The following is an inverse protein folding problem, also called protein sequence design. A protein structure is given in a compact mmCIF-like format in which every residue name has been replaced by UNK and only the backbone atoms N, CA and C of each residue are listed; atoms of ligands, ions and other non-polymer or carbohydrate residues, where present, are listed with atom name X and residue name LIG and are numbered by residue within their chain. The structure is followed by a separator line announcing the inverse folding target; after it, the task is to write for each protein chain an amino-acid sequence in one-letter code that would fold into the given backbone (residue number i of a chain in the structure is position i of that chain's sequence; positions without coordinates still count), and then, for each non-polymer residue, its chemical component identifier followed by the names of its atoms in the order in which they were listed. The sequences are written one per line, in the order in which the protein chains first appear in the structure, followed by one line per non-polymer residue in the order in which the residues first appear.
data_IF_927115000832
#
_entry.id   IF_927115000832
#
_cell.length_a   1.000
_cell.length_b   1.000
_cell.length_c   1.000
_cell.angle_alpha   90.00
_cell.angle_beta   90.00
_cell.angle_gamma   90.00
#
_symmetry.space_group_name_H-M   'P 1'
#
loop_
_entity.id
_entity.type
_entity.pdbx_description
1 polymer ?
#
# COMPACT_ATOMS: atom_id res chain seq x y z
N UNK A 1 -10.77 -20.05 -21.24
CA UNK A 1 -12.08 -19.67 -21.26
C UNK A 1 -13.21 -20.45 -21.41
N UNK A 2 -13.33 -21.36 -22.43
CA UNK A 2 -14.37 -22.26 -22.90
C UNK A 2 -15.22 -22.93 -21.87
N UNK A 3 -14.16 -23.40 -20.74
CA UNK A 3 -14.81 -24.59 -19.68
C UNK A 3 -15.05 -23.77 -18.32
N UNK A 4 -14.72 -22.24 -18.19
CA UNK A 4 -14.63 -22.03 -17.03
C UNK A 4 -16.37 -21.55 -16.31
N UNK A 5 -16.12 -22.04 -15.57
CA UNK A 5 -17.73 -22.12 -14.49
C UNK A 5 -18.34 -20.95 -14.06
N UNK A 6 -17.32 -19.42 -14.11
CA UNK A 6 -17.42 -18.10 -13.17
C UNK A 6 -17.57 -18.44 -12.21
N UNK A 7 -16.91 -19.26 -11.41
CA UNK A 7 -16.72 -19.57 -9.73
C UNK A 7 -15.13 -19.75 -9.37
N UNK A 8 -14.53 -20.85 -10.44
CA UNK A 8 -13.11 -21.39 -9.84
C UNK A 8 -12.25 -20.19 -9.97
N UNK A 9 -10.89 -20.09 -9.00
CA UNK A 9 -10.07 -19.51 -9.17
C UNK A 9 -8.79 -20.36 -9.69
N UNK A 10 -7.78 -19.99 -10.50
CA UNK A 10 -6.72 -20.66 -10.50
C UNK A 10 -5.39 -20.19 -10.00
N UNK A 11 -4.78 -20.62 -9.44
CA UNK A 11 -3.47 -19.70 -8.42
C UNK A 11 -1.95 -20.71 -9.81
N UNK A 12 -1.22 -19.88 -9.89
CA UNK A 12 -0.10 -19.93 -11.06
C UNK A 12 1.09 -19.46 -10.37
N UNK A 13 2.39 -20.30 -10.25
CA UNK A 13 3.34 -19.82 -9.78
C UNK A 13 3.92 -19.69 -11.45
N UNK A 14 4.55 -18.29 -11.81
CA UNK A 14 5.04 -18.12 -12.97
C UNK A 14 6.42 -17.22 -13.18
N UNK A 15 7.32 -17.22 -13.60
CA UNK A 15 8.15 -16.78 -14.22
C UNK A 15 8.00 -14.99 -15.45
N UNK A 16 7.29 -14.37 -14.70
CA UNK A 16 6.23 -12.99 -15.39
C UNK A 16 7.31 -11.95 -16.76
N UNK A 17 8.55 -12.63 -16.73
CA UNK A 17 9.48 -11.66 -17.49
C UNK A 17 9.61 -12.58 -18.91
N UNK A 18 8.83 -13.98 -18.69
CA UNK A 18 9.06 -14.67 -19.74
C UNK A 18 8.04 -14.88 -20.41
N UNK A 19 6.71 -14.19 -20.42
CA UNK A 19 5.42 -13.78 -20.98
C UNK A 19 5.64 -13.19 -22.23
N UNK A 20 5.03 -13.64 -23.42
CA UNK A 20 5.27 -12.92 -24.24
C UNK A 20 3.72 -12.47 -24.88
N UNK A 21 3.80 -11.44 -25.89
CA UNK A 21 2.22 -10.49 -26.17
C UNK A 21 0.89 -11.74 -26.14
N UNK A 22 0.55 -12.68 -26.80
CA UNK A 22 -0.28 -13.26 -27.01
C UNK A 22 -0.73 -13.63 -25.12
N UNK A 23 0.44 -14.14 -24.28
CA UNK A 23 0.03 -14.55 -23.55
C UNK A 23 -0.69 -13.39 -22.49
N UNK A 24 -0.17 -12.04 -22.56
CA UNK A 24 -0.29 -11.07 -21.71
C UNK A 24 -2.09 -10.36 -22.09
N UNK A 25 -1.97 -10.71 -23.63
CA UNK A 25 -3.41 -9.98 -24.29
C UNK A 25 -4.74 -11.12 -24.04
N UNK A 26 -4.23 -12.83 -23.52
CA UNK A 26 -4.89 -13.57 -22.90
C UNK A 26 -5.11 -13.18 -21.69
N UNK A 27 -4.54 -12.93 -20.84
CA UNK A 27 -5.12 -12.49 -19.54
C UNK A 27 -5.49 -11.50 -19.13
N UNK A 28 -5.41 -10.50 -20.20
CA UNK A 28 -6.62 -9.03 -20.21
C UNK A 28 -7.54 -9.45 -20.94
N UNK A 29 -8.13 -10.50 -21.66
CA UNK A 29 -9.05 -10.81 -21.82
C UNK A 29 -10.52 -11.69 -20.64
N UNK A 30 -9.49 -12.40 -19.89
CA UNK A 30 -10.01 -12.82 -18.58
C UNK A 30 -11.15 -12.42 -17.81
N UNK A 31 -11.72 -13.26 -16.74
CA UNK A 31 -12.74 -12.16 -16.44
C UNK A 31 -12.07 -12.16 -15.02
N UNK A 32 -12.31 -10.66 -14.05
CA UNK A 32 -11.90 -10.31 -12.49
C UNK A 32 -12.18 -12.19 -11.89
N UNK A 33 -10.92 -12.35 -10.80
CA UNK A 33 -10.47 -13.39 -10.22
C UNK A 33 -10.20 -14.81 -10.65
N UNK A 34 -10.34 -14.91 -12.18
CA UNK A 34 -10.11 -16.21 -12.82
C UNK A 34 -8.79 -16.88 -12.43
N UNK A 35 -7.70 -15.99 -12.60
CA UNK A 35 -6.58 -16.07 -11.88
C UNK A 35 -5.68 -15.73 -11.11
N UNK A 36 -4.87 -15.49 -10.71
CA UNK A 36 -3.67 -15.55 -9.18
C UNK A 36 -2.19 -15.56 -10.14
N UNK A 37 -1.58 -15.18 -9.98
CA UNK A 37 -0.13 -14.89 -10.20
C UNK A 37 0.46 -14.86 -9.14
N UNK A 38 1.63 -15.91 -9.00
CA UNK A 38 2.77 -15.69 -7.77
C UNK A 38 3.50 -15.64 -8.68
N UNK A 39 4.56 -14.72 -8.40
CA UNK A 39 5.63 -14.32 -9.32
C UNK A 39 6.96 -14.05 -8.49
N UNK A 40 7.66 -15.17 -8.28
CA UNK A 40 9.26 -15.24 -7.73
C UNK A 40 9.98 -14.62 -8.44
N UNK A 41 10.51 -13.46 -7.60
CA UNK A 41 11.36 -12.15 -7.99
C UNK A 41 12.48 -12.63 -7.05
N UNK A 42 12.37 -13.60 -5.72
CA UNK A 42 13.59 -13.28 -5.15
C UNK A 42 14.13 -12.65 -4.44
N UNK A 43 14.91 -11.87 -5.30
CA UNK A 43 16.05 -10.66 -5.10
C UNK A 43 16.08 -9.48 -6.65
N UNK A 44 16.51 -8.54 -6.37
CA UNK A 44 16.67 -7.77 -7.36
C UNK A 44 18.23 -7.46 -7.47
N UNK A 45 19.07 -7.76 -6.37
CA UNK A 45 20.47 -8.03 -6.67
C UNK A 45 20.58 -9.00 -7.30
N UNK A 46 21.54 -8.44 -8.44
CA UNK A 46 22.15 -9.20 -10.05
C UNK A 46 23.42 -10.58 -9.64
N UNK A 47 24.33 -10.03 -8.23
CA UNK A 47 24.80 -11.57 -7.59
C UNK A 47 24.21 -12.48 -7.12
N UNK A 48 23.30 -12.57 -6.31
CA UNK A 48 22.22 -13.04 -5.57
C UNK A 48 21.85 -13.80 -6.62
N UNK A 49 20.91 -12.91 -7.75
CA UNK A 49 20.26 -13.82 -8.71
C UNK A 49 20.82 -15.22 -9.57
N UNK A 50 22.33 -14.55 -10.04
CA UNK A 50 23.66 -15.06 -10.72
C UNK A 50 23.93 -16.45 -9.95
N UNK A 51 24.03 -16.44 -8.71
CA UNK A 51 24.49 -17.20 -7.55
C UNK A 51 23.24 -18.36 -7.38
N UNK A 52 22.11 -17.98 -7.34
CA UNK A 52 21.32 -18.86 -7.36
C UNK A 52 20.54 -19.60 -8.71
N UNK A 53 21.22 -19.15 -9.04
CA UNK A 53 21.38 -19.78 -10.92
C UNK A 53 20.21 -19.48 -11.64
N UNK A 54 19.48 -18.59 -11.18
CA UNK A 54 18.50 -17.70 -12.03
C UNK A 54 18.95 -16.96 -12.87
N UNK A 55 18.02 -16.87 -14.19
CA UNK A 55 17.86 -15.58 -14.94
C UNK A 55 16.74 -15.09 -14.93
N UNK A 56 16.76 -13.49 -14.57
CA UNK A 56 15.84 -12.48 -14.89
C UNK A 56 15.98 -11.36 -15.28
N UNK A 57 15.09 -11.05 -16.34
CA UNK A 57 15.16 -9.53 -16.67
C UNK A 57 14.36 -8.50 -15.92
N UNK A 58 14.61 -7.69 -15.11
CA UNK A 58 13.49 -6.72 -14.49
C UNK A 58 13.05 -5.92 -15.47
N UNK A 59 13.45 -5.48 -16.16
CA UNK A 59 12.97 -4.86 -16.66
C UNK A 59 11.93 -5.29 -17.47
N UNK A 60 11.88 -6.31 -18.35
CA UNK A 60 10.40 -7.91 -18.75
C UNK A 60 9.52 -7.51 -17.66
N UNK A 61 10.27 -7.97 -16.54
CA UNK A 61 8.97 -8.22 -14.90
C UNK A 61 8.34 -7.25 -15.21
N UNK A 62 8.91 -6.15 -14.75
CA UNK A 62 8.32 -4.64 -14.20
C UNK A 62 7.68 -4.78 -15.26
N UNK A 63 7.27 -4.54 -16.72
CA UNK A 63 6.33 -3.84 -17.78
C UNK A 63 5.36 -5.25 -17.92
N UNK A 64 5.62 -6.47 -17.67
CA UNK A 64 4.39 -7.18 -17.60
C UNK A 64 3.71 -7.42 -16.36
N UNK A 65 4.32 -7.18 -15.15
CA UNK A 65 3.46 -6.83 -14.15
C UNK A 65 2.54 -5.70 -14.12
N UNK A 66 3.16 -4.71 -14.68
CA UNK A 66 2.37 -3.41 -15.35
C UNK A 66 1.43 -3.36 -15.98
N UNK A 67 1.44 -3.97 -16.89
CA UNK A 67 0.35 -4.61 -18.23
C UNK A 67 -0.41 -5.63 -17.01
N UNK A 68 -0.04 -6.58 -16.54
CA UNK A 68 -1.34 -7.48 -15.85
C UNK A 68 -2.29 -6.30 -14.95
N UNK A 69 -1.80 -5.56 -14.18
CA UNK A 69 -2.18 -4.67 -13.04
C UNK A 69 -3.07 -3.78 -14.34
N UNK A 70 -3.24 -2.90 -15.00
CA UNK A 70 -3.71 -1.88 -15.86
C UNK A 70 -4.96 -3.22 -15.95
N UNK A 71 -5.04 -4.75 -16.20
CA UNK A 71 -5.89 -5.30 -16.87
C UNK A 71 -7.15 -5.49 -15.58
N UNK A 72 -6.79 -4.94 -14.06
CA UNK A 72 -7.45 -5.13 -13.44
C UNK A 72 -8.31 -6.64 -12.59
N UNK A 73 -8.04 -7.59 -13.47
CA UNK A 73 -8.75 -9.03 -13.42
C UNK A 73 -7.93 -9.65 -12.56
N UNK A 74 -6.55 -9.43 -12.38
CA UNK A 74 -5.70 -10.78 -11.85
C UNK A 74 -5.05 -10.15 -10.53
N UNK A 75 -5.03 -10.88 -9.57
CA UNK A 75 -4.32 -10.56 -8.41
C UNK A 75 -2.91 -11.19 -8.67
N UNK A 76 -2.06 -10.17 -8.34
CA UNK A 76 -0.27 -10.15 -8.40
C UNK A 76 0.16 -10.66 -7.28
N UNK A 77 0.68 -12.05 -6.51
CA UNK A 77 2.09 -11.46 -5.88
C UNK A 77 3.04 -11.94 -6.13
N UNK A 78 4.26 -10.72 -5.50
CA UNK A 78 5.61 -11.03 -6.36
C UNK A 78 6.43 -11.17 -4.55
N UNK A 79 7.61 -12.16 -4.99
CA UNK A 79 8.04 -12.96 -3.22
C UNK A 79 9.41 -12.31 -3.87
N UNK A 80 9.92 -11.84 -2.29
CA UNK A 80 11.01 -11.92 -1.55
C UNK A 80 11.79 -13.39 -1.21
N UNK A 81 12.95 -13.62 -1.42
CA UNK A 81 13.57 -14.48 -0.05
C UNK A 81 14.83 -13.95 0.64
N UNK A 82 14.44 -13.34 1.96
CA UNK A 82 15.59 -12.95 2.27
C UNK A 82 16.49 -14.15 2.93
N UNK A 83 17.90 -13.78 3.24
CA UNK A 83 18.89 -14.87 3.51
C UNK A 83 19.82 -15.27 2.40
N UNK A 84 19.33 -14.86 1.02
CA UNK A 84 20.21 -15.40 0.11
C UNK A 84 21.70 -14.85 -0.14
N UNK A 85 22.30 -15.69 -0.68
CA UNK A 85 23.92 -15.21 -0.70
C UNK A 85 23.95 -14.06 -1.68
N UNK A 86 24.81 -13.18 -1.43
CA UNK A 86 25.38 -12.19 -1.47
C UNK A 86 24.57 -10.91 -1.11
N UNK A 87 23.48 -10.99 -0.37
CA UNK A 87 22.06 -10.15 -0.09
C UNK A 87 22.55 -9.83 1.40
N UNK A 88 22.79 -8.63 2.30
CA UNK A 88 23.16 -8.15 3.34
C UNK A 88 21.79 -7.38 3.50
N UNK A 89 20.98 -6.96 4.65
CA UNK A 89 20.18 -6.16 5.60
C UNK A 89 19.37 -4.90 3.98
N UNK A 90 20.45 -4.67 4.09
CA UNK A 90 20.26 -2.77 3.08
C UNK A 90 20.48 -3.45 1.54
N UNK A 91 20.83 -4.23 1.10
CA UNK A 91 20.41 -4.92 -0.55
C UNK A 91 19.06 -5.42 -0.51
N UNK A 92 18.96 -6.46 1.02
CA UNK A 92 17.52 -7.21 0.76
C UNK A 92 16.61 -6.05 0.72
N UNK A 93 16.67 -4.38 1.30
CA UNK A 93 15.83 -3.70 1.37
C UNK A 93 15.85 -2.74 0.25
N UNK A 94 16.59 -2.54 -0.44
CA UNK A 94 16.60 -2.29 -1.79
C UNK A 94 15.45 -3.07 -2.84
N UNK A 95 16.35 -4.40 -2.88
CA UNK A 95 14.70 -5.44 -3.25
C UNK A 95 13.97 -5.00 -2.84
N UNK A 96 13.24 -4.89 -1.86
CA UNK A 96 11.98 -4.74 -1.44
C UNK A 96 11.31 -3.29 -1.73
N UNK A 97 12.02 -2.15 -1.80
CA UNK A 97 11.54 -1.09 -2.61
C UNK A 97 11.29 -1.06 -4.29
N UNK A 98 12.32 -2.02 -4.69
CA UNK A 98 12.04 -2.54 -5.80
C UNK A 98 10.93 -2.94 -6.37
N UNK A 99 10.67 -4.05 -5.71
CA UNK A 99 9.41 -4.70 -5.95
C UNK A 99 8.59 -4.38 -5.34
N UNK A 100 8.41 -3.53 -4.30
CA UNK A 100 7.26 -2.52 -4.17
C UNK A 100 6.48 -1.55 -4.64
N UNK A 101 7.64 -0.92 -5.25
CA UNK A 101 7.42 0.25 -6.73
C UNK A 101 6.68 -0.57 -7.85
N UNK A 102 6.50 -2.14 -7.87
CA UNK A 102 5.76 -2.65 -8.85
C UNK A 102 4.74 -3.02 -8.52
N UNK A 103 4.09 -2.08 -7.63
CA UNK A 103 2.46 -2.45 -6.71
C UNK A 103 1.97 -3.34 -6.80
N UNK A 104 2.32 -4.73 -6.00
CA UNK A 104 1.50 -6.14 -6.60
C UNK A 104 0.60 -5.87 -5.56
N UNK A 105 -0.21 -6.57 -5.23
CA UNK A 105 -1.69 -6.72 -4.45
C UNK A 105 -1.16 -7.63 -3.43
N UNK A 106 -0.27 -8.29 -3.42
CA UNK A 106 0.40 -8.83 -2.39
C UNK A 106 2.04 -8.79 -2.46
N UNK A 107 3.05 -8.58 -1.51
CA UNK A 107 4.03 -8.48 -1.52
C UNK A 107 4.41 -9.59 -0.09
N UNK A 108 4.98 -10.98 -0.84
CA UNK A 108 5.56 -11.95 -0.19
C UNK A 108 6.56 -11.72 0.60
N UNK A 109 6.99 -11.85 1.68
CA UNK A 109 8.67 -11.92 2.28
C UNK A 109 9.00 -13.38 2.81
N UNK A 110 9.19 -13.84 2.37
CA UNK A 110 10.07 -14.88 2.56
C UNK A 110 11.39 -15.61 3.18
N UNK A 111 11.85 -15.93 4.01
CA UNK A 111 13.28 -16.17 4.43
C UNK A 111 13.60 -17.69 3.73
N UNK A 112 14.79 -17.74 3.60
CA UNK A 112 15.62 -18.64 3.21
C UNK A 112 15.10 -20.07 3.48
N UNK A 113 14.87 -21.31 2.98
CA UNK A 113 14.54 -22.42 3.56
C UNK A 113 15.82 -23.57 3.20
N UNK A 114 16.65 -24.07 3.92
CA UNK A 114 17.71 -24.93 3.53
C UNK A 114 17.31 -25.89 3.61
N UNK A 115 16.32 -26.61 2.10
CA UNK A 115 16.08 -27.73 1.65
C UNK A 115 16.98 -28.98 1.64
N UNK A 116 16.84 -30.39 2.21
CA UNK A 116 17.44 -31.68 2.10
C UNK A 116 17.91 -31.79 0.53
N UNK A 117 19.14 -31.92 -0.28
CA UNK A 117 19.55 -32.19 -1.56
C UNK A 117 19.11 -30.74 -2.50
N UNK A 118 19.17 -29.76 -1.78
CA UNK A 118 19.10 -28.36 -2.32
C UNK A 118 20.58 -27.99 -2.44
N UNK A 119 20.81 -27.25 -3.82
CA UNK A 119 22.38 -26.42 -3.77
C UNK A 119 22.39 -25.76 -2.45
N UNK A 120 21.57 -25.07 -1.84
CA UNK A 120 21.62 -24.26 -0.38
C UNK A 120 22.54 -25.46 0.35
N UNK A 121 21.83 -26.48 0.60
CA UNK A 121 22.38 -27.67 2.04
C UNK A 121 23.91 -27.75 1.51
N UNK A 122 24.38 -27.77 0.10
CA UNK A 122 25.71 -27.97 -0.59
C UNK A 122 26.81 -26.87 -0.11
N UNK A 123 25.83 -25.14 -0.05
CA UNK A 123 26.62 -24.30 0.15
C UNK A 123 27.01 -24.43 1.65
N UNK A 124 26.18 -24.57 2.62
CA UNK A 124 26.22 -24.46 3.77
C UNK A 124 27.23 -23.84 4.60
N UNK A 125 28.96 -24.60 4.63
CA UNK A 125 29.86 -24.37 4.86
C UNK A 125 30.44 -23.23 4.53
N UNK A 126 30.07 -23.02 2.91
CA UNK A 126 31.11 -21.92 2.30
C UNK A 126 30.30 -20.60 2.17
N UNK A 127 28.99 -20.28 3.01
CA UNK A 127 28.13 -19.44 3.05
C UNK A 127 27.80 -19.14 4.17
N UNK A 128 28.16 -20.18 5.09
CA UNK A 128 28.28 -19.99 6.98
C UNK A 128 26.65 -20.26 7.01
N UNK A 129 26.03 -20.71 6.25
CA UNK A 129 24.20 -21.07 6.73
C UNK A 129 23.79 -21.40 8.41
N UNK A 130 23.37 -20.88 9.17
CA UNK A 130 22.66 -20.98 10.14
C UNK A 130 21.35 -21.04 9.68
N UNK A 131 21.00 -22.06 10.09
CA UNK A 131 19.26 -22.69 10.01
C UNK A 131 18.65 -23.81 11.31
N UNK A 132 17.59 -23.64 11.25
CA UNK A 132 17.06 -24.31 11.97
C UNK A 132 16.95 -26.10 11.93
N UNK A 133 17.49 -26.74 12.71
CA UNK A 133 17.26 -28.14 11.98
C UNK A 133 16.19 -29.65 11.99
N UNK A 134 15.00 -28.27 12.26
CA UNK A 134 13.71 -28.82 12.03
C UNK A 134 12.75 -28.73 10.60
N UNK A 135 12.14 -29.16 10.32
CA UNK A 135 10.97 -28.04 9.15
C UNK A 135 10.20 -26.76 9.92
N UNK A 136 10.48 -25.47 9.57
CA UNK A 136 11.04 -25.97 7.93
C UNK A 136 11.84 -25.37 7.40
N UNK A 137 12.88 -25.57 8.30
CA UNK A 137 14.82 -25.39 8.11
C UNK A 137 15.04 -23.94 7.53
N UNK A 138 14.37 -23.47 8.42
CA UNK A 138 14.51 -21.40 7.84
C UNK A 138 15.86 -21.59 8.23
N UNK A 139 16.43 -20.00 7.69
CA UNK A 139 17.68 -19.96 8.14
C UNK A 139 17.60 -18.65 9.20
N UNK A 140 18.93 -18.66 9.86
CA UNK A 140 19.16 -18.05 10.94
C UNK A 140 20.17 -16.52 10.79
N UNK A 141 21.34 -17.28 10.12
CA UNK A 141 21.96 -16.25 9.90
C UNK A 141 22.74 -16.56 8.42
N UNK A 142 23.61 -15.66 8.11
CA UNK A 142 24.62 -16.18 6.79
C UNK A 142 25.88 -15.48 7.06
N UNK A 143 26.99 -15.64 5.93
CA UNK A 143 27.58 -15.17 5.79
C UNK A 143 26.97 -13.29 5.81
N UNK A 144 26.70 -13.19 5.45
CA UNK A 144 26.24 -11.80 4.44
C UNK A 144 25.15 -10.97 5.72
N UNK A 145 23.92 -12.06 6.23
CA UNK A 145 23.00 -11.77 6.79
C UNK A 145 23.02 -11.70 8.19
N UNK A 146 23.66 -11.43 9.47
CA UNK A 146 23.48 -11.39 10.84
C UNK A 146 22.42 -11.88 11.33
N UNK A 147 21.90 -12.43 12.50
CA UNK A 147 20.80 -13.18 12.73
C UNK A 147 19.91 -11.72 13.93
N UNK A 148 20.82 -10.83 14.10
CA UNK A 148 20.12 -9.23 14.33
C UNK A 148 19.41 -9.09 13.14
N UNK A 149 19.67 -9.35 12.13
CA UNK A 149 19.28 -8.62 11.03
C UNK A 149 17.94 -9.65 10.38
N UNK A 150 18.26 -10.81 10.99
CA UNK A 150 17.02 -12.15 9.99
C UNK A 150 15.65 -11.60 10.96
N UNK A 151 16.04 -10.98 12.77
CA UNK A 151 14.83 -10.67 13.52
C UNK A 151 14.53 -9.53 12.88
N UNK A 152 15.27 -8.16 12.90
CA UNK A 152 14.54 -7.03 12.13
C UNK A 152 13.70 -7.07 10.76
N UNK A 153 14.17 -8.36 9.58
CA UNK A 153 13.76 -8.66 8.73
C UNK A 153 11.89 -8.67 9.19
N UNK A 154 12.16 -10.03 9.99
CA UNK A 154 10.91 -10.73 9.92
C UNK A 154 9.89 -9.14 11.22
N UNK A 155 10.67 -8.54 11.89
CA UNK A 155 9.32 -7.40 12.44
C UNK A 155 8.88 -6.84 10.88
N UNK A 156 9.96 -6.38 9.80
CA UNK A 156 9.42 -5.84 8.83
C UNK A 156 8.79 -6.83 7.96
N UNK A 157 8.45 -8.00 7.76
CA UNK A 157 7.50 -8.93 7.33
C UNK A 157 6.02 -8.63 8.06
N UNK A 158 6.17 -8.65 9.51
CA UNK A 158 4.83 -8.61 10.02
C UNK A 158 4.18 -7.39 9.44
N UNK A 159 4.78 -6.17 9.48
CA UNK A 159 4.48 -5.36 9.14
C UNK A 159 3.80 -4.56 7.97
N UNK A 160 4.47 -5.48 7.18
CA UNK A 160 3.96 -5.82 5.61
C UNK A 160 2.67 -6.49 5.90
N UNK A 161 2.34 -7.82 6.17
CA UNK A 161 1.10 -8.54 6.51
C UNK A 161 0.15 -7.51 7.06
N UNK A 162 0.39 -6.64 8.18
CA UNK A 162 -0.63 -6.22 9.11
C UNK A 162 -1.03 -4.17 7.98
N UNK A 163 -0.48 -4.46 7.17
CA UNK A 163 -0.29 -2.72 6.71
C UNK A 163 -0.48 -2.81 5.30
N UNK A 164 0.06 -3.65 4.36
CA UNK A 164 0.02 -3.73 2.97
C UNK A 164 -0.84 -4.78 2.51
N UNK A 165 -0.30 -6.17 2.97
CA UNK A 165 -1.10 -7.72 2.04
C UNK A 165 -2.50 -7.65 2.92
N UNK A 166 -2.95 -6.97 3.97
CA UNK A 166 -4.52 -7.06 4.86
C UNK A 166 -5.13 -6.09 3.39
N UNK A 167 -4.87 -5.57 3.04
CA UNK A 167 -5.55 -4.55 2.19
C UNK A 167 -6.55 -2.85 3.23
N UNK A 168 -6.59 -3.25 4.26
CA UNK A 168 -6.76 -2.47 5.17
C UNK A 168 -6.49 -1.05 5.02
N UNK A 169 -5.74 -0.61 4.58
CA UNK A 169 -4.92 0.83 4.60
C UNK A 169 -4.54 1.36 3.08
N UNK A 170 -5.14 0.84 2.20
CA UNK A 170 -4.49 1.47 1.07
C UNK A 170 -4.73 3.24 0.02
N UNK A 171 -5.61 3.69 0.91
CA UNK A 171 -5.70 5.14 1.34
C UNK A 171 -4.43 5.70 1.90
N UNK A 172 -4.53 5.22 2.89
CA UNK A 172 -3.07 5.85 4.16
C UNK A 172 -2.02 5.18 3.77
N UNK A 173 -1.44 4.10 3.00
CA UNK A 173 -0.05 3.78 2.17
C UNK A 173 0.21 4.94 1.46
N UNK A 174 -1.04 5.24 0.40
CA UNK A 174 -0.18 6.00 -0.31
C UNK A 174 0.58 7.59 -0.02
N UNK A 175 -0.35 8.18 1.29
CA UNK A 175 0.08 8.93 2.20
C UNK A 175 1.29 8.73 2.88
N UNK A 176 1.86 7.49 3.14
CA UNK A 176 2.85 7.33 3.51
C UNK A 176 4.16 7.07 2.68
N UNK A 177 3.82 6.79 1.70
CA UNK A 177 4.73 6.70 0.41
C UNK A 177 5.08 8.26 0.07
N UNK A 178 4.34 9.28 0.43
CA UNK A 178 4.32 10.69 0.30
C UNK A 178 5.33 11.24 1.64
N UNK A 179 5.25 10.75 2.89
CA UNK A 179 5.62 11.49 3.62
C UNK A 179 7.34 10.75 4.16
N UNK A 180 7.34 9.66 3.62
CA UNK A 180 8.70 8.59 3.89
C UNK A 180 9.40 9.26 2.54
N UNK A 181 10.92 8.82 2.77
CA UNK A 181 11.55 8.76 1.29
C UNK A 181 12.24 7.39 0.49
N UNK A 182 11.84 6.34 1.17
CA UNK A 182 11.57 5.04 0.44
C UNK A 182 10.45 4.25 1.09
N UNK A 183 10.33 3.36 0.42
CA UNK A 183 8.94 2.22 0.77
C UNK A 183 9.48 1.55 2.30
N UNK A 184 10.66 0.87 2.20
CA UNK A 184 11.36 0.27 3.08
C UNK A 184 11.14 1.05 4.93
N UNK A 185 11.62 2.36 4.37
CA UNK A 185 11.63 3.35 6.06
C UNK A 185 10.30 2.83 6.66
N UNK A 186 8.79 2.74 5.83
CA UNK A 186 7.84 2.61 6.28
C UNK A 186 8.10 1.57 7.29
N UNK A 187 8.26 0.67 6.71
CA UNK A 187 7.66 -0.64 7.63
C UNK A 187 8.76 -0.98 8.46
N UNK A 188 10.07 -0.39 8.31
CA UNK A 188 11.20 -0.45 8.93
C UNK A 188 10.36 0.38 10.53
N UNK A 189 10.32 1.68 10.41
CA UNK A 189 9.89 2.46 11.08
C UNK A 189 8.60 1.92 11.80
N UNK A 190 7.72 1.00 11.24
CA UNK A 190 6.46 0.71 12.01
C UNK A 190 6.92 -0.61 12.69
N UNK A 191 7.86 -1.16 12.41
CA UNK A 191 8.64 -2.57 13.27
C UNK A 191 9.58 -2.66 14.39
N UNK A 192 10.16 -0.99 14.33
CA UNK A 192 10.72 -0.37 15.23
C UNK A 192 9.66 0.04 16.54
N UNK A 193 8.29 1.09 15.70
CA UNK A 193 7.57 1.02 17.02
C UNK A 193 6.86 0.05 17.23
N UNK A 194 6.58 -0.79 17.05
CA UNK A 194 5.70 -2.10 17.43
C UNK A 194 6.46 -2.83 18.91
N UNK A 195 7.91 -2.87 18.28
CA UNK A 195 8.72 -3.71 19.47
C UNK A 195 9.14 -2.73 20.55
N UNK A 196 9.03 -0.94 20.36
CA UNK A 196 9.64 -0.21 21.40
C UNK A 196 8.12 -0.17 22.43
N UNK A 197 7.00 -0.24 21.75
CA UNK A 197 5.33 0.12 22.45
C UNK A 197 5.39 -1.41 23.19
N UNK A 198 6.08 -2.95 22.94
CA UNK A 198 5.94 -3.90 23.04
C UNK A 198 4.61 -4.66 22.78
N UNK A 199 4.35 -4.11 21.15
CA UNK A 199 3.50 -4.54 20.79
C UNK A 199 3.27 -6.15 19.58
N UNK A 200 4.59 -6.26 19.00
CA UNK A 200 5.25 -7.65 18.36
C UNK A 200 4.79 -8.48 19.26
N UNK A 201 4.02 -9.71 18.21
CA UNK A 201 3.85 -11.20 18.87
C UNK A 201 2.60 -11.17 19.52
N UNK A 202 1.37 -10.07 19.62
CA UNK A 202 0.26 -9.60 20.21
C UNK A 202 -0.76 -9.58 18.93
N UNK A 203 -1.57 -10.50 19.09
CA UNK A 203 -3.12 -10.49 17.53
C UNK A 203 -4.06 -8.83 18.36
N UNK A 204 -3.71 -8.14 17.42
CA UNK A 204 -4.81 -6.82 17.27
C UNK A 204 -6.02 -7.32 16.61
N UNK A 205 -6.79 -6.05 17.16
CA UNK A 205 -7.95 -6.43 16.53
C UNK A 205 -8.06 -5.48 15.37
N UNK A 206 -8.43 -5.55 14.39
CA UNK A 206 -8.77 -4.53 13.53
C UNK A 206 -8.88 -3.51 13.48
N UNK A 207 -9.63 -2.75 14.60
CA UNK A 207 -9.96 -1.36 14.95
C UNK A 207 -8.88 -0.92 15.69
N UNK A 208 -8.18 -1.64 16.45
CA UNK A 208 -6.61 -1.63 17.31
C UNK A 208 -5.98 -1.09 16.61
N UNK A 209 -5.62 -1.59 14.89
CA UNK A 209 -4.39 -1.50 14.24
C UNK A 209 -4.68 -0.40 13.53
N UNK A 210 -5.50 0.65 13.40
CA UNK A 210 -5.98 2.04 12.86
C UNK A 210 -5.42 2.45 14.04
N UNK A 211 -5.95 2.36 15.25
CA UNK A 211 -5.30 3.23 16.52
C UNK A 211 -3.93 3.31 16.85
N UNK A 212 -3.24 1.87 16.48
CA UNK A 212 -1.89 2.19 16.24
C UNK A 212 -1.15 2.62 15.26
N UNK A 213 -1.16 2.47 14.06
CA UNK A 213 -1.50 3.46 12.99
C UNK A 213 -1.26 5.24 13.15
N UNK A 214 -2.12 5.52 13.71
CA UNK A 214 -2.62 6.55 14.20
C UNK A 214 -1.52 7.54 15.30
N UNK A 215 -1.60 6.71 16.31
CA UNK A 215 -0.82 7.32 17.22
C UNK A 215 1.36 7.36 16.71
N UNK A 216 1.12 6.11 16.03
CA UNK A 216 2.80 6.01 15.06
C UNK A 216 3.04 7.27 14.52
N UNK A 217 1.80 7.92 14.05
CA UNK A 217 2.01 8.98 12.92
C UNK A 217 2.05 10.08 14.01
N UNK A 218 1.25 10.23 15.18
CA UNK A 218 1.39 11.39 16.09
C UNK A 218 2.61 11.48 16.66
N UNK A 219 3.53 10.27 17.06
CA UNK A 219 4.57 10.44 17.74
C UNK A 219 5.82 11.12 16.53
N UNK A 220 5.57 10.56 15.29
CA UNK A 220 6.50 10.94 14.37
C UNK A 220 6.36 12.81 13.76
N UNK A 221 5.05 12.60 14.27
CA UNK A 221 5.04 14.78 13.90
C UNK A 221 5.43 15.41 15.19
N UNK A 222 5.52 14.79 16.17
CA UNK A 222 6.18 15.35 17.40
C UNK A 222 7.23 15.41 17.63
N UNK A 223 8.34 14.57 16.83
CA UNK A 223 9.64 14.07 16.74
C UNK A 223 10.38 15.42 15.65
N UNK A 224 9.24 15.41 14.44
CA UNK A 224 9.65 16.18 13.72
C UNK A 224 9.63 17.43 13.58
N UNK A 225 8.95 18.12 14.93
CA UNK A 225 8.52 19.46 15.59
C UNK A 225 9.61 19.80 16.10
N UNK A 226 10.67 19.09 16.53
CA UNK A 226 11.82 19.41 17.66
C UNK A 226 13.10 19.13 16.83
N UNK A 227 13.14 18.45 15.92
CA UNK A 227 14.52 18.51 15.01
C UNK A 227 14.71 19.69 14.12
N UNK A 228 13.96 21.15 14.33
CA UNK A 228 14.71 21.95 14.09
C UNK A 228 15.29 23.08 14.20
N UNK A 229 16.90 22.88 14.32
CA UNK A 229 17.69 24.05 14.84
C UNK A 229 17.17 25.51 14.31
N UNK A 230 17.34 25.98 15.07
CA UNK A 230 17.79 27.46 15.15
C UNK A 230 18.45 27.84 14.16
N UNK A 231 17.94 28.78 13.03
CA UNK A 231 18.85 28.86 11.69
C UNK A 231 19.47 30.72 12.52
N UNK A 232 20.75 30.31 12.96
CA UNK A 232 21.62 31.25 13.17
C UNK A 232 21.79 32.02 11.66
N UNK A 233 21.32 32.81 11.92
CA UNK A 233 21.62 34.46 11.09
C UNK A 233 23.57 35.00 10.81
N UNK A 234 24.13 34.37 10.16
CA UNK A 234 25.28 34.77 9.78
C UNK A 234 25.21 35.59 8.78
N UNK A 235 25.53 36.59 8.15
CA UNK A 235 25.53 37.85 7.35
C UNK A 235 26.99 37.87 7.22
N UNK A 236 27.58 37.06 5.70
CA UNK A 236 28.90 37.26 5.33
C UNK A 236 28.40 37.09 3.48
N UNK A 237 29.55 38.16 3.17
CA UNK A 237 29.83 38.61 2.53
C UNK A 237 29.95 38.12 1.33
N UNK A 238 29.31 38.63 0.16
CA UNK A 238 29.87 37.95 -1.66
C UNK A 238 31.41 37.99 -1.90
N UNK A 239 31.23 36.87 -3.28
CA UNK A 239 32.27 37.51 -3.98
C UNK A 239 32.40 36.67 -5.36
N UNK A 240 31.87 37.28 -6.82
CA UNK A 240 31.70 36.99 -7.68
C UNK A 240 32.91 36.17 -8.78
N UNK A 241 32.87 35.21 -8.90
CA UNK A 241 33.59 34.73 -10.11
C UNK A 241 32.54 33.91 -11.03
N UNK A 242 32.83 34.83 -11.97
CA UNK A 242 32.42 33.85 -13.41
C UNK A 242 33.21 32.90 -13.99
N UNK A 243 32.65 32.08 -14.82
CA UNK A 243 33.02 31.26 -15.75
C UNK A 243 32.12 30.74 -16.76
N UNK A 244 31.94 31.45 -17.69
CA UNK A 244 30.72 31.17 -19.05
C UNK A 244 31.56 29.33 -19.70
N UNK A 245 30.61 28.87 -19.47
CA UNK A 245 30.50 27.50 -20.51
C UNK A 245 29.36 27.36 -21.93
N UNK A 246 29.77 26.84 -23.11
CA UNK A 246 28.81 27.01 -23.88
C UNK A 246 28.15 26.13 -23.98
N UNK A 247 26.87 26.15 -25.16
CA UNK A 247 25.95 25.17 -25.15
C UNK A 247 26.03 23.97 -25.62
N UNK A 248 25.12 23.25 -25.17
CA UNK A 248 24.43 21.67 -26.12
C UNK A 248 22.78 21.35 -25.63
N UNK A 249 22.28 21.89 -26.87
CA UNK A 249 21.08 21.53 -27.22
C UNK A 249 20.37 20.08 -26.89
N UNK A 250 19.92 19.33 -25.95
CA UNK A 250 18.80 18.61 -25.73
C UNK A 250 17.77 18.38 -25.27
N UNK A 251 17.09 18.01 -26.10
CA UNK A 251 15.68 18.35 -25.79
C UNK A 251 14.69 17.72 -24.36
N UNK A 252 14.68 18.74 -23.70
CA UNK A 252 13.93 18.37 -22.76
C UNK A 252 12.52 17.47 -22.64
N UNK A 253 12.04 16.58 -22.83
CA UNK A 253 10.59 15.97 -22.55
C UNK A 253 10.04 16.05 -20.75
N UNK A 254 9.28 16.89 -20.70
CA UNK A 254 9.03 17.27 -19.76
C UNK A 254 8.58 16.12 -18.97
N UNK A 255 9.27 16.14 -18.05
CA UNK A 255 9.36 15.71 -16.76
C UNK A 255 8.57 16.56 -15.59
N UNK A 256 7.21 16.40 -15.24
CA UNK A 256 6.61 17.02 -14.40
C UNK A 256 7.11 16.75 -12.68
N UNK A 257 7.47 17.49 -12.33
CA UNK A 257 8.68 17.23 -11.19
C UNK A 257 8.13 17.01 -9.82
N UNK A 258 8.13 15.91 -9.36
CA UNK A 258 6.95 15.80 -8.05
C UNK A 258 7.85 16.53 -6.67
N UNK A 259 8.05 17.55 -7.06
CA UNK A 259 8.64 19.13 -6.63
C UNK A 259 7.36 20.14 -5.45
N UNK A 260 6.63 19.68 -5.57
CA UNK A 260 5.50 21.05 -5.21
C UNK A 260 4.46 20.23 -4.30
N UNK A 261 4.46 18.62 -3.84
CA UNK A 261 3.10 18.52 -3.19
C UNK A 261 3.90 18.70 -1.89
N UNK A 262 3.06 19.69 -0.49
CA UNK A 262 2.71 19.52 0.51
C UNK A 262 3.14 18.29 1.05
N UNK A 263 3.82 18.08 2.21
CA UNK A 263 3.74 16.96 2.94
C UNK A 263 2.82 16.20 3.40
N UNK A 264 1.78 15.13 3.94
CA UNK A 264 0.32 15.03 4.50
C UNK A 264 0.63 15.35 5.91
N UNK A 265 -0.02 16.26 6.42
CA UNK A 265 -0.56 16.26 7.91
C UNK A 265 -0.90 14.94 8.56
N UNK A 266 -1.09 15.03 10.16
CA UNK A 266 -2.02 14.64 10.73
C UNK A 266 -3.49 14.24 10.19
N UNK A 267 -4.15 15.20 10.07
CA UNK A 267 -5.13 15.78 9.55
C UNK A 267 -5.48 14.88 8.10
N UNK A 268 -4.86 14.69 6.96
CA UNK A 268 -4.85 13.76 6.22
C UNK A 268 -4.81 12.42 6.74
N UNK A 269 -4.06 12.07 7.15
CA UNK A 269 -3.85 10.76 7.69
C UNK A 269 -5.03 10.11 8.75
N UNK A 270 -5.73 11.49 9.29
CA UNK A 270 -6.66 10.96 9.98
C UNK A 270 -8.02 10.66 9.59
N UNK A 271 -8.06 11.28 7.92
CA UNK A 271 -9.16 11.33 6.71
C UNK A 271 -8.85 10.18 6.00
N UNK A 272 -7.69 9.61 6.12
CA UNK A 272 -7.13 8.46 5.08
C UNK A 272 -7.61 7.10 5.38
N UNK A 273 -7.64 7.30 7.14
CA UNK A 273 -7.87 6.11 8.22
C UNK A 273 -8.87 6.09 8.28
N UNK A 274 -10.07 7.34 8.26
CA UNK A 274 -11.55 7.19 8.27
C UNK A 274 -12.28 6.59 7.45
N UNK A 275 -11.40 6.79 5.99
CA UNK A 275 -11.74 6.25 4.60
C UNK A 275 -11.56 5.04 4.57
N UNK A 276 -10.13 4.40 4.45
CA UNK A 276 -9.97 3.05 4.82
C UNK A 276 -10.88 2.12 5.67
N UNK A 277 -11.09 2.60 6.77
CA UNK A 277 -12.03 1.88 7.61
C UNK A 277 -13.36 1.67 7.27
N UNK A 278 -14.33 3.10 6.51
CA UNK A 278 -15.32 2.91 6.83
C UNK A 278 -15.56 2.32 4.72
N UNK A 279 -14.97 2.57 3.38
CA UNK A 279 -15.00 1.70 2.78
C UNK A 279 -15.05 0.29 2.73
N UNK A 280 -14.44 -0.39 4.33
CA UNK A 280 -14.87 -2.18 3.90
C UNK A 280 -16.23 -1.95 4.67
N UNK A 281 -16.28 -1.80 5.60
CA UNK A 281 -17.59 -1.67 6.39
C UNK A 281 -17.91 -1.14 7.47
N UNK A 282 -19.47 -0.68 7.56
CA UNK A 282 -19.98 -0.16 8.61
C UNK A 282 -19.73 -0.66 9.83
N UNK A 283 -18.77 0.09 10.52
CA UNK A 283 -18.72 -0.06 11.96
C UNK A 283 -19.61 0.23 12.58
N UNK A 284 -20.11 0.27 13.84
CA UNK A 284 -20.84 0.62 15.03
C UNK A 284 -19.83 1.53 15.58
N UNK A 285 -18.82 0.94 16.17
CA UNK A 285 -17.95 1.83 17.37
C UNK A 285 -16.85 2.75 16.59
N UNK A 286 -16.44 3.80 16.77
CA UNK A 286 -16.07 5.11 16.17
C UNK A 286 -14.33 4.42 16.55
N UNK A 287 -12.75 4.48 16.25
CA UNK A 287 -11.99 4.87 16.67
C UNK A 287 -11.65 6.58 17.67
N UNK A 288 -10.59 6.19 18.48
CA UNK A 288 -10.46 7.05 19.61
C UNK A 288 -9.67 8.68 18.88
N UNK A 289 -9.27 8.11 17.65
CA UNK A 289 -8.82 9.28 17.00
C UNK A 289 -9.42 10.25 16.13
N UNK A 290 -10.88 9.43 15.70
CA UNK A 290 -12.24 10.07 15.02
C UNK A 290 -12.43 11.04 15.48
N UNK A 291 -12.71 12.37 14.84
CA UNK A 291 -13.62 13.26 14.45
C UNK A 291 -14.86 13.62 15.39
N UNK A 292 -15.39 14.65 16.09
CA UNK A 292 -16.71 14.67 16.38
C UNK A 292 -17.81 15.06 15.63
N UNK A 293 -18.71 14.00 15.12
CA UNK A 293 -19.75 14.01 13.62
C UNK A 293 -21.16 14.75 14.31
N UNK A 294 -20.87 15.08 15.67
CA UNK A 294 -22.16 15.93 16.56
C UNK A 294 -22.57 17.02 15.95
N UNK A 295 -22.39 17.92 15.44
CA UNK A 295 -22.46 19.14 14.80
C UNK A 295 -22.73 19.10 13.07
N UNK A 296 -23.03 17.54 12.58
CA UNK A 296 -23.25 17.27 11.00
C UNK A 296 -24.49 16.20 11.17
N UNK A 297 -25.05 16.04 12.24
CA UNK A 297 -26.36 15.28 12.51
C UNK A 297 -27.16 15.98 11.78
N UNK A 298 -27.40 17.10 11.56
CA UNK A 298 -28.52 17.72 10.64
C UNK A 298 -28.34 17.54 9.13
N UNK A 299 -27.06 17.97 8.62
CA UNK A 299 -26.81 17.75 7.37
C UNK A 299 -26.75 16.14 6.82
N UNK A 300 -26.31 15.36 7.60
CA UNK A 300 -26.32 13.83 7.28
C UNK A 300 -27.67 13.33 7.52
N UNK A 301 -28.79 14.05 8.13
CA UNK A 301 -30.41 13.72 8.08
C UNK A 301 -30.95 14.27 7.25
N UNK A 302 -30.34 14.93 6.48
CA UNK A 302 -31.04 15.92 5.68
C UNK A 302 -30.92 15.43 4.22
N UNK A 303 -29.55 14.66 4.11
CA UNK A 303 -29.04 13.85 2.86
C UNK A 303 -29.84 12.72 2.77
N UNK A 304 -30.18 11.78 3.93
CA UNK A 304 -30.59 10.46 3.59
C UNK A 304 -32.18 10.90 3.78
N UNK A 305 -33.00 11.93 4.24
CA UNK A 305 -34.02 12.60 3.50
C UNK A 305 -34.27 12.81 1.94
N UNK A 306 -33.65 13.72 1.63
CA UNK A 306 -33.20 13.90 0.45
C UNK A 306 -33.24 12.28 -0.70
N UNK A 307 -32.51 11.93 -0.34
CA UNK A 307 -32.29 10.05 -0.88
C UNK A 307 -33.95 9.53 -0.69
N UNK A 308 -34.58 9.37 0.37
CA UNK A 308 -36.14 9.52 0.07
C UNK A 308 -36.40 9.59 -0.83
N UNK A 309 -36.88 11.01 -0.79
CA UNK A 309 -37.56 11.68 -1.72
C UNK A 309 -37.31 11.62 -3.45
N UNK A 310 -35.73 11.53 -3.39
CA UNK A 310 -35.40 12.03 -4.87
C UNK A 310 -34.24 10.63 -5.16
N UNK A 311 -33.49 9.92 -5.31
CA UNK A 311 -32.43 8.90 -4.85
C UNK A 311 -31.53 9.58 -6.35
N UNK A 312 -30.48 10.04 -5.87
CA UNK A 312 -29.68 10.39 -6.88
C UNK A 312 -28.20 9.20 -6.67
N UNK A 313 -28.36 8.66 -5.23
CA UNK A 313 -26.84 8.32 -5.17
C UNK A 313 -27.13 7.09 -4.64
N UNK A 314 -28.28 6.82 -3.93
CA UNK A 314 -28.89 5.73 -3.37
C UNK A 314 -29.92 4.90 -3.80
N UNK A 315 -29.86 4.78 -5.47
CA UNK A 315 -30.40 4.58 -6.27
C UNK A 315 -31.32 2.70 -6.28
N UNK A 316 -30.43 2.14 -5.96
CA UNK A 316 -30.46 0.46 -5.01
C UNK A 316 -31.80 0.72 -3.79
N UNK A 317 -31.72 1.91 -2.90
CA UNK A 317 -32.85 1.53 -2.04
C UNK A 317 -33.92 1.78 -1.99
N UNK A 318 -34.10 1.68 -3.56
CA UNK A 318 -36.05 1.76 -3.19
C UNK A 318 -36.97 1.24 -2.21
N UNK A 319 -37.98 1.96 -2.04
CA UNK A 319 -38.66 1.63 -0.99
C UNK A 319 -38.22 1.56 0.51
N UNK A 320 -36.93 2.08 0.77
CA UNK A 320 -36.07 2.21 2.01
C UNK A 320 -36.24 3.59 2.89
N UNK A 321 -36.92 3.62 3.73
CA UNK A 321 -36.89 4.96 4.73
C UNK A 321 -35.66 5.73 4.63
N UNK A 322 -35.23 7.06 4.83
CA UNK A 322 -34.36 7.44 5.19
C UNK A 322 -33.26 7.05 6.31
N UNK A 323 -34.47 6.51 7.59
CA UNK A 323 -33.33 5.54 8.61
C UNK A 323 -32.89 4.18 8.63
N UNK A 324 -34.02 3.81 7.45
CA UNK A 324 -33.01 2.62 7.16
C UNK A 324 -32.28 2.48 5.81
N UNK A 325 -31.99 3.44 5.38
CA UNK A 325 -30.79 3.85 4.67
C UNK A 325 -29.39 3.90 5.37
N UNK A 326 -29.47 4.90 6.31
CA UNK A 326 -28.86 5.37 7.54
C UNK A 326 -28.10 4.26 8.72
N UNK A 327 -28.80 3.07 8.34
CA UNK A 327 -28.02 1.73 8.54
C UNK A 327 -27.35 1.29 7.63
N UNK A 328 -27.78 1.35 6.00
CA UNK A 328 -27.75 0.15 5.55
C UNK A 328 -25.97 1.10 4.63
N UNK A 329 -26.01 2.54 4.87
CA UNK A 329 -25.08 3.20 4.16
C UNK A 329 -24.38 4.16 5.19
N UNK A 330 -23.61 4.66 5.04
CA UNK A 330 -22.62 5.69 5.93
C UNK A 330 -22.41 6.51 5.23
N UNK A 331 -22.47 8.05 5.91
CA UNK A 331 -22.15 9.61 5.28
C UNK A 331 -21.42 9.98 6.91
N UNK A 332 -19.95 10.64 6.16
CA UNK A 332 -18.84 10.75 7.36
C UNK A 332 -18.10 12.27 6.65
N UNK A 333 -18.22 13.09 8.01
CA UNK A 333 -17.89 14.13 7.62
C UNK A 333 -16.26 13.90 7.51
N UNK A 334 -15.87 14.84 6.64
CA UNK A 334 -13.89 14.52 7.02
C UNK A 334 -13.58 15.65 7.41
N UNK A 335 -12.02 15.92 7.97
CA UNK A 335 -11.62 16.78 8.65
C UNK A 335 -11.35 17.87 7.22
N UNK A 336 -10.85 17.79 6.71
CA UNK A 336 -10.75 18.84 5.08
C UNK A 336 -12.45 19.28 5.03
N UNK A 337 -13.84 19.38 5.31
CA UNK A 337 -14.57 19.97 5.36
C UNK A 337 -15.56 19.03 4.15
N UNK A 338 -15.48 18.13 3.66
CA UNK A 338 -16.25 17.40 3.40
C UNK A 338 -16.64 16.03 3.52
N UNK A 339 -17.86 15.93 2.73
CA UNK A 339 -18.37 14.48 3.09
C UNK A 339 -18.54 13.50 2.38
N UNK A 340 -18.33 11.85 2.69
CA UNK A 340 -18.00 11.12 2.04
C UNK A 340 -18.93 9.91 2.32
N UNK A 341 -20.18 9.16 1.24
CA UNK A 341 -21.26 8.37 1.38
C UNK A 341 -20.12 7.13 1.25
N UNK A 342 -20.63 6.22 1.80
CA UNK A 342 -19.99 5.20 1.77
C UNK A 342 -21.16 4.27 1.78
N UNK A 343 -21.41 3.38 0.16
CA UNK A 343 -22.60 2.87 -0.43
C UNK A 343 -22.62 1.21 -0.08
N UNK A 344 -22.51 0.40 1.04
CA UNK A 344 -22.34 -1.32 1.12
C UNK A 344 -23.52 -1.94 0.34
N UNK A 345 -24.37 -1.55 -0.47
CA UNK A 345 -25.05 -2.44 -1.31
C UNK A 345 -24.20 -2.43 -2.61
N UNK A 346 -23.40 -1.14 -2.73
CA UNK A 346 -22.73 -1.75 -4.07
C UNK A 346 -21.05 -2.09 -3.85
N UNK A 347 -20.78 -3.00 -4.12
CA UNK A 347 -19.05 -3.58 -3.72
C UNK A 347 -18.17 -3.21 -4.96
N UNK A 348 -17.66 -3.04 -5.18
CA UNK A 348 -15.92 -3.61 -6.07
C UNK A 348 -16.03 -5.20 -5.70
N UNK A 349 -15.73 -5.85 -7.41
CA UNK A 349 -15.75 -7.39 -7.38
C UNK A 349 -14.95 -7.61 -6.50
N UNK A 350 -13.57 -7.25 -6.97
CA UNK A 350 -12.36 -7.87 -6.66
C UNK A 350 -12.05 -7.07 -5.06
N UNK A 351 -12.07 -6.58 -4.59
CA UNK A 351 -11.52 -6.07 -3.15
C UNK A 351 -12.47 -5.68 -2.17
N UNK A 352 -14.16 -6.24 -2.95
CA UNK A 352 -15.08 -6.17 -1.62
C UNK A 352 -15.03 -4.73 -1.23
N UNK A 353 -14.53 -3.55 -1.14
CA UNK A 353 -15.09 -2.40 -0.80
C UNK A 353 -15.95 -1.60 -0.81
N UNK A 354 -16.75 -0.98 -0.34
CA UNK A 354 -17.97 -0.23 -0.63
C UNK A 354 -17.64 1.36 -1.79
N UNK A 355 -18.50 1.29 -3.10
CA UNK A 355 -18.71 2.48 -3.32
C UNK A 355 -18.69 3.50 -2.52
N UNK A 356 -17.53 4.10 -2.41
CA UNK A 356 -17.43 5.85 -2.15
C UNK A 356 -18.04 6.76 -2.85
N UNK A 357 -18.83 8.24 -2.49
CA UNK A 357 -18.66 9.39 -2.95
C UNK A 357 -18.81 10.64 -2.28
N UNK A 358 -17.77 11.42 -2.48
CA UNK A 358 -17.33 12.62 -1.88
C UNK A 358 -18.19 13.96 -2.21
N UNK A 359 -18.83 14.44 -1.30
CA UNK A 359 -19.78 15.54 -1.46
C UNK A 359 -18.99 16.33 -1.12
N UNK A 360 -19.25 18.21 -1.55
CA UNK A 360 -19.07 19.75 -1.05
C UNK A 360 -20.31 19.98 -0.40
N UNK A 361 -20.25 19.75 0.99
CA UNK A 361 -21.76 20.63 1.28
C UNK A 361 -21.89 22.31 1.04
N UNK A 362 -22.72 23.27 0.21
CA UNK A 362 -22.96 24.17 0.05
C UNK A 362 -24.17 24.41 0.76
N UNK A 363 -23.95 25.57 2.05
CA UNK A 363 -24.64 25.87 3.41
C UNK A 363 -25.94 27.02 3.03
N UNK A 364 -25.42 27.90 1.83
CA UNK A 364 -26.19 28.43 1.11
C UNK A 364 -27.86 27.77 0.55
N UNK A 365 -27.42 26.66 -0.25
CA UNK A 365 -28.30 26.28 -1.22
C UNK A 365 -29.01 24.68 0.07
N UNK A 366 -28.36 24.99 1.07
CA UNK A 366 -28.57 23.40 1.72
C UNK A 366 -28.36 21.98 0.35
N UNK A 367 -26.87 22.15 0.25
CA UNK A 367 -27.42 21.13 -1.08
C UNK A 367 -25.31 20.26 -0.79
N UNK A 368 -25.95 19.10 -1.15
CA UNK A 368 -24.60 18.55 -1.34
C UNK A 368 -24.08 18.26 -3.03
N UNK A 369 -22.98 18.81 -3.42
CA UNK A 369 -22.60 18.29 -4.76
C UNK A 369 -21.35 17.58 -4.64
N UNK A 370 -21.70 16.46 -6.03
CA UNK A 370 -20.31 15.69 -5.64
C UNK A 370 -19.15 16.36 -6.47
N UNK A 371 -18.02 15.89 -5.72
CA UNK A 371 -16.18 16.64 -6.44
C UNK A 371 -16.05 15.74 -7.61
N UNK A 372 -15.98 15.88 -8.32
CA UNK A 372 -15.30 14.85 -9.35
C UNK A 372 -13.83 14.08 -9.58
N UNK A 373 -12.99 15.37 -9.05
CA UNK A 373 -11.59 14.90 -8.75
C UNK A 373 -11.21 14.33 -7.29
N UNK A 374 -11.10 12.94 -7.51
CA UNK A 374 -10.86 12.87 -6.13
C UNK A 374 -9.57 11.51 -6.49
N UNK A 375 -8.35 12.59 -6.59
CA UNK A 375 -6.68 11.81 -6.77
C UNK A 375 -5.72 11.17 -5.84
N UNK A 376 -6.50 11.85 -4.54
CA UNK A 376 -5.65 11.89 -4.06
C UNK A 376 -6.02 10.58 -2.78
N UNK A 377 -6.78 9.74 -2.47
CA UNK A 377 -7.10 8.58 -1.47
C UNK A 377 -7.11 7.79 -2.60
N UNK A 378 -7.79 7.15 -3.96
CA UNK A 378 -8.08 6.00 -4.69
C UNK A 378 -7.02 5.96 -5.71
N UNK A 379 -6.28 5.27 -6.14
CA UNK A 379 -5.18 5.05 -7.15
C UNK A 379 -6.08 4.31 -7.74
N UNK A 380 -7.26 4.18 -7.89
CA UNK A 380 -7.75 3.04 -9.35
C UNK A 380 -8.89 4.33 -8.92
N UNK A 381 -9.41 4.87 -9.84
CA UNK A 381 -10.66 5.31 -10.34
C UNK A 381 -11.58 4.59 -10.55
N UNK A 382 -12.29 4.60 -9.59
CA UNK A 382 -13.70 3.71 -9.69
C UNK A 382 -14.83 4.39 -10.00
N UNK A 383 -14.43 5.26 -11.53
CA UNK A 383 -15.47 5.58 -12.37
C UNK A 383 -15.52 5.20 -13.50
N UNK A 384 -16.08 3.69 -13.60
CA UNK A 384 -16.81 3.91 -14.93
C UNK A 384 -18.07 2.94 -15.12
#
# INVERSE_FOLDING_TARGET
MEHDNGVTNFHFEVSADIFDEEELELIGKMRPGLIQLEIGVQSTNPDTIREIHRHMDLVKLKQAVDRVYDYRNTHQHLDLIAGLPYENYESFMHSFDDVYRMRPDQLQMGFLKVLKGSYMEEQVAAYDLRYRGIPPYEVLSTKWLPYSDVIRLKGVEDMVEVYYNSGQFPATMKLLERKFARPAEIFTSLAEYYEENGLTGISHSRLARYEILYKFLEEKEENSGQSAPAAETTEGDEQKTGVENTAGDEQKIGVETAETMEKPTLSDFRDSLMYDLYVRENIKSRPSFAGDQSPYKKEVREFFMAEEENPRWLTDYAGFDSRQMAKMAHLEHMEDGTFVLFDYKKRDPLSGNARAVRFVYDPNENRMTKVEEWLLYTGRNFLN
#
